data_IF_517328126715
#
_entry.id   IF_517328126715
#
_cell.length_a   1.000
_cell.length_b   1.000
_cell.length_c   1.000
_cell.angle_alpha   90.00
_cell.angle_beta   90.00
_cell.angle_gamma   90.00
#
_symmetry.space_group_name_H-M   'P 1'
#
loop_
_entity.id
_entity.type
_entity.pdbx_description
1 polymer ?
#
# COMPACT_ATOMS: atom_id res chain seq x y z
N UNK A 1 -6.75 -18.19 -2.96
CA UNK A 1 -7.44 -18.13 -1.71
C UNK A 1 -8.02 -17.08 -1.72
N UNK A 2 -10.03 -17.09 -1.15
CA UNK A 2 -10.79 -15.86 -1.80
C UNK A 2 -10.12 -15.06 -0.09
N UNK A 3 -9.50 -13.80 -0.64
CA UNK A 3 -9.06 -12.83 0.30
C UNK A 3 -9.45 -11.56 0.03
N UNK A 4 -10.22 -11.49 0.00
CA UNK A 4 -10.87 -10.06 -1.03
C UNK A 4 -10.87 -8.68 0.24
N UNK A 5 -10.78 -8.99 0.76
CA UNK A 5 -10.41 -8.08 2.05
C UNK A 5 -9.06 -8.41 2.91
N UNK A 6 -7.96 -8.01 2.30
CA UNK A 6 -6.66 -7.87 2.60
C UNK A 6 -6.41 -7.28 3.90
N UNK A 7 -5.47 -7.49 5.31
CA UNK A 7 -5.61 -6.44 6.68
C UNK A 7 -4.65 -5.54 5.79
N UNK A 8 -3.16 -5.67 5.16
CA UNK A 8 -2.37 -4.49 4.21
C UNK A 8 -4.29 -3.45 3.19
N UNK A 9 -4.73 -4.12 2.85
CA UNK A 9 -5.74 -2.77 2.05
C UNK A 9 -6.61 -2.09 2.97
N UNK A 10 -6.64 -2.80 4.12
CA UNK A 10 -7.21 -1.82 5.46
C UNK A 10 -6.29 -1.21 5.39
N UNK A 11 -4.81 -1.30 6.03
CA UNK A 11 -4.01 -0.41 6.29
C UNK A 11 -3.37 0.65 6.00
N UNK A 12 -3.43 0.63 4.17
CA UNK A 12 -3.49 0.92 3.10
C UNK A 12 -4.30 2.57 2.91
N UNK A 13 -5.59 1.95 3.33
CA UNK A 13 -7.02 2.92 3.73
C UNK A 13 -7.06 3.70 4.79
N UNK A 14 -6.43 2.86 5.70
CA UNK A 14 -6.50 4.21 7.12
C UNK A 14 -5.36 5.28 6.85
N UNK A 15 -4.13 4.74 6.29
CA UNK A 15 -2.86 5.35 6.33
C UNK A 15 -2.75 6.64 5.20
N UNK A 16 -4.00 6.08 3.92
CA UNK A 16 -4.32 7.57 2.90
C UNK A 16 -5.64 8.65 3.78
N UNK A 17 -6.42 7.68 5.08
CA UNK A 17 -7.37 8.60 5.40
C UNK A 17 -6.56 9.89 6.62
N UNK A 18 -5.01 9.15 6.94
CA UNK A 18 -4.85 9.74 7.87
C UNK A 18 -3.79 11.13 7.04
N UNK A 19 -3.26 10.32 6.34
CA UNK A 19 -2.58 11.31 5.08
C UNK A 19 -3.47 12.60 4.82
N UNK A 20 -4.73 12.30 4.33
CA UNK A 20 -5.38 12.83 3.42
C UNK A 20 -6.24 14.29 4.63
N UNK A 21 -6.45 13.70 5.80
CA UNK A 21 -6.57 14.93 7.17
C UNK A 21 -5.32 15.55 7.32
N UNK A 22 -4.13 15.24 7.76
CA UNK A 22 -3.53 16.06 7.61
C UNK A 22 -2.69 17.32 6.72
N UNK A 23 -2.62 16.48 5.46
CA UNK A 23 -2.13 17.08 3.90
C UNK A 23 -3.55 17.35 3.30
N UNK A 24 -4.01 18.03 3.07
CA UNK A 24 -5.23 18.25 2.45
C UNK A 24 -5.12 18.74 0.92
N UNK A 25 -6.02 18.00 -0.49
CA UNK A 25 -5.78 18.66 -1.50
C UNK A 25 -4.87 18.80 -2.69
N UNK A 26 -4.00 17.80 -1.99
CA UNK A 26 -2.55 17.39 -2.71
C UNK A 26 -2.42 15.94 -3.17
N UNK A 27 -3.51 15.65 -3.93
CA UNK A 27 -4.36 14.81 -5.09
C UNK A 27 -3.14 13.75 -5.70
N UNK A 28 -2.34 14.64 -6.15
CA UNK A 28 -0.77 14.32 -7.35
C UNK A 28 0.31 13.62 -6.26
N UNK A 29 0.12 14.65 -5.15
CA UNK A 29 1.44 14.25 -4.32
C UNK A 29 1.09 12.74 -3.47
N UNK A 30 -0.35 12.58 -3.26
CA UNK A 30 -1.10 10.76 -2.60
C UNK A 30 -0.92 9.95 -3.90
N UNK A 31 -1.04 10.43 -5.13
CA UNK A 31 -0.94 9.20 -6.16
C UNK A 31 0.62 8.85 -6.59
N UNK A 32 1.28 9.64 -6.82
CA UNK A 32 2.39 9.45 -6.67
C UNK A 32 3.32 9.04 -5.40
N UNK A 33 3.03 9.07 -4.22
CA UNK A 33 3.58 8.18 -3.11
C UNK A 33 2.81 6.88 -3.26
N UNK A 34 1.39 6.47 -3.57
CA UNK A 34 1.17 5.37 -3.38
C UNK A 34 1.77 4.21 -5.13
N UNK A 35 1.88 5.35 -6.02
CA UNK A 35 2.72 4.38 -7.11
C UNK A 35 4.13 4.16 -6.68
N UNK A 36 4.78 4.89 -5.51
CA UNK A 36 6.47 4.75 -5.24
C UNK A 36 6.15 3.60 -4.71
N UNK A 37 5.11 3.76 -3.54
CA UNK A 37 5.25 2.72 -2.75
C UNK A 37 5.23 1.04 -3.45
N UNK A 38 3.98 1.14 -4.03
CA UNK A 38 3.95 -0.32 -5.04
C UNK A 38 4.99 -0.97 -5.78
N UNK A 39 6.12 0.17 -6.24
CA UNK A 39 7.71 0.08 -6.95
C UNK A 39 8.13 -0.50 -5.68
N UNK A 40 8.22 0.31 -4.60
CA UNK A 40 9.15 -0.05 -3.55
C UNK A 40 8.98 -1.67 -2.98
N UNK A 41 7.79 -1.61 -2.69
CA UNK A 41 7.41 -3.41 -2.42
C UNK A 41 8.13 -4.62 -3.54
N UNK A 42 7.55 -4.12 -4.78
CA UNK A 42 7.87 -4.90 -5.59
C UNK A 42 9.90 -5.02 -5.66
N UNK A 43 10.97 -4.13 -5.29
CA UNK A 43 12.13 -3.94 -5.75
C UNK A 43 12.61 -4.45 -3.96
N UNK A 44 11.55 -4.20 -2.92
CA UNK A 44 12.15 -5.48 -1.79
C UNK A 44 11.70 -6.99 -2.52
N UNK A 45 11.15 -7.38 -2.69
CA UNK A 45 10.47 -8.85 -2.23
C UNK A 45 10.85 -9.56 -4.05
N UNK A 46 11.88 -8.96 -4.91
CA UNK A 46 12.71 -9.70 -6.29
C UNK A 46 13.98 -9.61 -5.39
N UNK A 47 14.54 -8.71 -4.95
CA UNK A 47 15.75 -8.56 -4.27
C UNK A 47 15.94 -10.46 -3.05
N UNK A 48 16.85 -10.86 -3.40
CA UNK A 48 16.46 -12.32 -2.53
C UNK A 48 17.19 -12.21 -1.43
N UNK A 49 18.31 -10.72 -0.75
CA UNK A 49 18.64 -10.51 0.21
C UNK A 49 17.76 -10.05 1.35
N UNK A 50 16.66 -8.97 0.52
CA UNK A 50 15.42 -7.84 0.88
C UNK A 50 14.52 -9.15 1.61
N UNK A 51 14.37 -10.09 0.33
CA UNK A 51 13.38 -10.91 0.54
C UNK A 51 13.11 -11.82 1.95
N UNK A 52 14.45 -12.28 2.03
CA UNK A 52 15.40 -13.26 3.44
C UNK A 52 14.91 -12.12 4.75
N UNK A 53 15.45 -11.26 4.09
CA UNK A 53 14.97 -10.10 5.42
C UNK A 53 13.63 -9.79 5.92
N UNK A 54 12.80 -9.55 4.97
CA UNK A 54 11.26 -9.55 5.21
C UNK A 54 10.36 -11.03 6.05
N UNK A 55 11.09 -12.08 5.47
CA UNK A 55 10.68 -13.19 5.67
C UNK A 55 11.15 -13.42 7.01
N UNK A 56 12.35 -12.86 7.49
CA UNK A 56 12.77 -13.14 9.33
C UNK A 56 12.35 -12.36 9.76
N UNK A 57 12.18 -11.27 9.59
CA UNK A 57 12.19 -9.91 10.26
C UNK A 57 10.94 -9.22 10.42
N UNK A 58 9.87 -8.97 9.16
CA UNK A 58 8.77 -8.50 9.23
C UNK A 58 7.70 -9.20 9.68
N UNK A 59 6.82 -8.46 9.89
CA UNK A 59 5.85 -8.59 10.87
C UNK A 59 4.86 -8.93 10.03
N UNK A 60 4.40 -8.65 8.77
CA UNK A 60 3.55 -9.35 7.91
C UNK A 60 4.14 -9.96 6.81
N UNK A 61 3.28 -11.38 6.47
CA UNK A 61 3.84 -12.39 5.57
C UNK A 61 3.97 -12.29 4.52
N UNK A 62 5.43 -12.70 4.19
CA UNK A 62 5.58 -12.41 2.82
C UNK A 62 4.68 -12.47 1.57
N UNK A 63 3.76 -13.18 1.82
CA UNK A 63 2.70 -13.63 0.89
C UNK A 63 1.36 -13.19 0.42
N UNK A 64 1.29 -11.22 1.76
CA UNK A 64 0.85 -10.24 1.63
C UNK A 64 1.46 -9.53 0.30
N UNK A 65 2.74 -9.49 0.43
CA UNK A 65 3.62 -8.37 0.08
C UNK A 65 3.94 -8.81 -1.36
N UNK A 66 4.65 -10.31 -1.74
CA UNK A 66 4.56 -10.96 -2.99
C UNK A 66 3.40 -10.39 -3.85
N UNK A 67 2.99 -9.49 -4.28
CA UNK A 67 1.38 -9.71 -4.98
C UNK A 67 1.41 -9.40 -6.72
N UNK A 68 0.54 -9.44 -6.88
CA UNK A 68 0.08 -9.36 -8.68
C UNK A 68 0.27 -7.95 -9.00
N UNK A 69 -0.03 -7.53 -10.44
CA UNK A 69 -0.18 -6.35 -10.54
C UNK A 69 -1.81 -6.04 -10.53
N UNK A 70 -2.17 -7.06 -10.41
CA UNK A 70 -4.14 -6.41 -10.36
C UNK A 70 -4.11 -6.03 -8.80
N UNK A 71 -3.58 -6.73 -8.13
CA UNK A 71 -3.51 -6.15 -6.40
C UNK A 71 -2.44 -4.81 -6.21
N UNK A 72 -1.58 -4.26 -6.64
CA UNK A 72 -1.11 -3.12 -6.78
C UNK A 72 -1.76 -2.12 -6.87
N UNK A 73 -2.49 -2.12 -8.04
CA UNK A 73 -3.50 -1.53 -8.67
C UNK A 73 -4.84 -1.26 -7.81
N UNK A 74 -5.30 -2.16 -7.27
CA UNK A 74 -6.32 -2.36 -6.09
C UNK A 74 -5.81 -1.14 -4.82
N UNK A 75 -4.70 -1.57 -4.13
CA UNK A 75 -4.51 -0.27 -3.39
C UNK A 75 -3.92 0.59 -3.60
N UNK A 76 -3.43 1.16 -5.04
CA UNK A 76 -3.65 2.41 -5.20
C UNK A 76 -4.54 3.13 -5.16
N UNK A 77 -6.01 2.06 -6.05
CA UNK A 77 -7.51 2.95 -5.79
C UNK A 77 -7.97 2.82 -4.54
N UNK A 78 -7.61 1.95 -2.94
CA UNK A 78 -7.83 2.14 -2.15
C UNK A 78 -7.28 3.27 -1.65
N UNK A 79 -5.74 3.15 -1.44
CA UNK A 79 -5.10 4.74 -1.14
C UNK A 79 -5.88 5.68 -1.53
N UNK A 80 -6.20 5.74 -2.88
CA UNK A 80 -6.60 7.16 -3.11
C UNK A 80 -7.98 7.35 -2.33
N UNK A 81 -9.13 6.62 -2.71
CA UNK A 81 -10.27 6.54 -1.68
C UNK A 81 -10.12 7.01 -0.23
N UNK A 82 -9.12 6.03 0.10
CA UNK A 82 -8.99 6.50 1.68
C UNK A 82 -8.39 8.60 1.80
N UNK A 83 -7.26 8.63 1.04
CA UNK A 83 -7.11 9.97 0.84
C UNK A 83 -8.03 10.97 0.44
N UNK A 84 -9.52 10.64 -0.26
CA UNK A 84 -10.32 11.25 -0.76
C UNK A 84 -11.14 11.73 0.51
N UNK A 85 -11.45 10.58 1.58
CA UNK A 85 -12.55 10.89 2.14
C UNK A 85 -11.63 11.60 3.46
N UNK A 86 -10.29 11.12 3.89
CA UNK A 86 -9.53 12.24 4.64
C UNK A 86 -9.46 13.79 4.84
N UNK A 87 -9.18 13.80 3.43
CA UNK A 87 -9.22 15.36 2.96
C UNK A 87 -10.95 16.35 2.81
N UNK A 88 -11.56 15.49 2.90
CA UNK A 88 -12.73 16.15 3.11
C UNK A 88 -13.77 15.70 4.40
N UNK A 89 -12.65 15.30 5.67
CA UNK A 89 -12.97 15.82 7.36
C UNK A 89 -12.35 16.63 7.16
#
# INVERSE_FOLDING_TARGET
MNHNFDLLSVGHFLSYLCFGYFIKHKYKLALVLGILWEIFEKILVSNPYTRYLLKEYWLIPIEYIDDTFEHSLTDIMINMIGYTIGSNI
#
